data_IF_676323868605
#
_entry.id   IF_676323868605
#
_cell.length_a   1.000
_cell.length_b   1.000
_cell.length_c   1.000
_cell.angle_alpha   90.00
_cell.angle_beta   90.00
_cell.angle_gamma   90.00
#
_symmetry.space_group_name_H-M   'P 1'
#
loop_
_entity.id
_entity.type
_entity.pdbx_description
1 polymer ?
#
# COMPACT_ATOMS: atom_id res chain seq x y z
N UNK A 1 22.14 22.59 2.41
CA UNK A 1 21.17 21.55 2.37
C UNK A 1 19.69 22.51 2.72
N UNK A 2 18.86 22.08 1.70
CA UNK A 2 17.74 23.54 1.25
C UNK A 2 16.55 22.78 2.39
N UNK A 3 16.07 24.17 2.87
CA UNK A 3 15.33 24.00 4.01
C UNK A 3 13.72 23.06 3.29
N UNK A 4 13.45 22.71 2.29
CA UNK A 4 12.62 21.98 1.56
C UNK A 4 11.70 20.93 2.42
N UNK A 5 10.61 21.61 3.10
CA UNK A 5 9.52 20.14 3.63
C UNK A 5 8.36 20.71 3.03
N UNK A 6 7.70 19.59 3.32
CA UNK A 6 6.29 18.83 3.07
C UNK A 6 5.44 17.95 4.45
N UNK A 7 4.12 18.66 4.56
CA UNK A 7 3.37 17.89 5.58
C UNK A 7 2.79 16.83 5.20
N UNK A 8 3.29 15.73 5.78
CA UNK A 8 3.31 14.65 5.95
C UNK A 8 2.69 13.35 7.26
N UNK A 9 2.68 12.34 7.16
CA UNK A 9 2.08 11.25 8.04
C UNK A 9 3.67 10.29 8.25
N UNK A 10 4.30 10.77 9.68
CA UNK A 10 4.91 10.56 9.95
C UNK A 10 5.14 9.23 11.00
N UNK A 11 4.98 8.09 10.48
CA UNK A 11 5.25 6.91 10.98
C UNK A 11 6.33 6.19 12.25
N UNK A 12 6.03 5.38 13.13
CA UNK A 12 6.75 4.69 14.11
C UNK A 12 8.26 4.88 13.63
N UNK A 13 8.39 3.62 12.14
CA UNK A 13 9.00 3.03 11.84
C UNK A 13 9.97 4.07 11.21
N UNK A 14 9.95 5.51 11.30
CA UNK A 14 10.22 6.92 10.96
C UNK A 14 10.18 7.30 9.42
N UNK A 15 9.63 6.21 8.28
CA UNK A 15 9.05 6.44 7.22
C UNK A 15 7.84 7.36 6.74
N UNK A 16 7.44 8.31 5.87
CA UNK A 16 6.66 9.14 5.94
C UNK A 16 5.51 9.01 4.82
N UNK A 17 4.16 9.16 5.23
CA UNK A 17 3.55 8.86 4.26
C UNK A 17 2.71 10.15 3.96
N UNK A 18 2.47 10.80 2.28
CA UNK A 18 1.47 11.80 1.94
C UNK A 18 0.13 12.04 2.19
N UNK A 19 -0.29 10.04 2.04
CA UNK A 19 -1.80 10.30 2.69
C UNK A 19 -1.74 9.32 3.75
N UNK A 20 -3.29 8.59 4.52
CA UNK A 20 -3.36 7.99 5.85
C UNK A 20 -4.60 7.34 5.43
N UNK A 21 -4.75 6.10 4.43
CA UNK A 21 -5.17 5.32 4.27
C UNK A 21 -5.55 3.74 5.07
N UNK A 22 -6.35 3.82 5.89
CA UNK A 22 -6.95 2.34 6.25
C UNK A 22 -7.33 1.27 5.04
N UNK A 23 -6.41 0.32 4.97
CA UNK A 23 -6.52 -0.50 3.78
C UNK A 23 -6.89 -1.90 3.86
N UNK A 24 -7.97 -2.28 3.26
CA UNK A 24 -9.08 -3.61 3.51
C UNK A 24 -7.74 -4.48 2.42
N UNK A 25 -7.54 -5.23 2.76
CA UNK A 25 -6.47 -5.92 1.50
C UNK A 25 -6.58 -7.67 1.75
N UNK A 26 -7.34 -7.95 0.06
CA UNK A 26 -7.46 -9.74 -0.16
C UNK A 26 -6.21 -9.83 -0.30
N UNK A 27 -6.66 -11.03 0.40
CA UNK A 27 -5.06 -11.77 -0.10
C UNK A 27 -5.10 -12.67 -1.18
N UNK A 28 -6.46 -13.00 -2.08
CA UNK A 28 -6.68 -13.88 -2.70
C UNK A 28 -8.11 -12.95 -3.31
N UNK A 29 -7.78 -13.37 -5.08
CA UNK A 29 -9.17 -13.39 -5.66
C UNK A 29 -10.37 -12.99 -5.26
N UNK A 30 -10.83 -14.48 -4.34
CA UNK A 30 -11.65 -15.10 -4.07
C UNK A 30 -12.31 -13.96 -2.41
N UNK A 31 -11.27 -13.46 -2.04
CA UNK A 31 -11.36 -12.46 -0.72
C UNK A 31 -11.61 -11.40 -0.85
N UNK A 32 -11.82 -10.82 -2.51
CA UNK A 32 -11.91 -9.54 -3.23
C UNK A 32 -13.40 -9.01 -2.57
N UNK A 33 -14.45 -10.06 -2.86
CA UNK A 33 -16.41 -9.58 -2.24
C UNK A 33 -16.02 -9.12 -1.27
N UNK A 34 -15.27 -9.94 0.25
CA UNK A 34 -15.65 -9.70 1.69
C UNK A 34 -14.81 -8.57 1.98
N UNK A 35 -13.68 -7.93 1.32
CA UNK A 35 -12.69 -7.07 1.72
C UNK A 35 -13.43 -5.80 0.71
N UNK A 36 -14.30 -5.96 -0.57
CA UNK A 36 -14.78 -4.67 -0.87
C UNK A 36 -16.81 -3.98 0.06
N UNK A 37 -17.03 -5.37 0.37
CA UNK A 37 -18.27 -5.53 1.51
C UNK A 37 -18.20 -4.90 2.53
N UNK A 38 -16.37 -4.89 3.33
CA UNK A 38 -15.84 -4.13 4.28
C UNK A 38 -16.14 -2.65 4.02
N UNK A 39 -15.78 -2.10 3.03
CA UNK A 39 -14.90 -0.97 2.33
C UNK A 39 -16.10 -0.44 2.12
N UNK A 40 -17.43 -0.96 1.71
CA UNK A 40 -18.93 -0.74 1.70
C UNK A 40 -19.60 0.11 2.54
N UNK A 41 -19.13 -0.75 3.97
CA UNK A 41 -19.75 -0.74 5.16
C UNK A 41 -19.09 0.42 6.18
N UNK A 42 -18.02 0.41 6.20
CA UNK A 42 -16.86 1.34 6.69
C UNK A 42 -16.26 2.30 5.85
N UNK A 43 -17.18 3.44 5.47
CA UNK A 43 -16.88 4.65 4.09
C UNK A 43 -15.31 5.12 4.65
N UNK A 44 -14.56 5.27 3.88
CA UNK A 44 -13.12 6.21 4.43
C UNK A 44 -12.13 5.24 4.21
N UNK A 45 -12.52 3.96 4.57
CA UNK A 45 -11.30 2.34 4.04
C UNK A 45 -11.51 2.37 2.79
N UNK A 46 -10.05 1.61 2.38
CA UNK A 46 -9.78 1.34 0.85
C UNK A 46 -9.67 -0.09 0.87
N UNK A 47 -10.26 -0.88 0.09
CA UNK A 47 -10.18 -2.15 -0.47
C UNK A 47 -9.23 -1.95 -2.16
N UNK A 48 -8.75 -2.57 -2.30
CA UNK A 48 -7.57 -3.13 -2.68
C UNK A 48 -7.75 -4.51 -3.83
N UNK A 49 -8.42 -4.55 -4.50
CA UNK A 49 -8.85 -6.31 -5.21
C UNK A 49 -8.03 -6.21 -6.12
N UNK A 50 -7.40 -7.56 -6.69
CA UNK A 50 -6.42 -8.00 -7.71
C UNK A 50 -7.43 -9.60 -8.25
N UNK A 51 -6.63 -9.52 -9.28
CA UNK A 51 -7.04 -10.61 -10.17
C UNK A 51 -6.31 -12.21 -9.34
N UNK A 52 -5.28 -11.93 -9.43
CA UNK A 52 -4.41 -13.13 -8.49
C UNK A 52 -5.05 -14.46 -6.99
N UNK A 53 -5.18 -15.27 -7.48
CA UNK A 53 -6.04 -16.50 -6.97
C UNK A 53 -5.00 -17.08 -6.35
N UNK A 54 -4.71 -18.54 -6.17
CA UNK A 54 -3.72 -18.82 -5.48
C UNK A 54 -2.59 -20.26 -6.03
N UNK A 55 -2.62 -19.89 -7.13
CA UNK A 55 -1.77 -20.99 -8.17
C UNK A 55 -0.84 -20.77 -8.30
N UNK A 56 -0.22 -19.80 -7.72
CA UNK A 56 1.84 -19.06 -7.80
C UNK A 56 2.48 -20.40 -6.68
N UNK A 57 3.54 -20.51 -7.28
CA UNK A 57 4.94 -21.38 -6.61
C UNK A 57 6.08 -21.24 -7.05
N UNK A 58 6.72 -21.73 -5.85
CA UNK A 58 7.99 -21.14 -6.30
C UNK A 58 8.29 -19.54 -5.82
N UNK A 59 9.63 -19.13 -6.56
CA UNK A 59 9.92 -18.05 -6.56
C UNK A 59 8.54 -16.71 -6.78
N UNK A 60 7.53 -17.11 -8.07
CA UNK A 60 6.34 -16.74 -8.26
C UNK A 60 5.65 -16.63 -6.87
N UNK A 61 5.26 -17.21 -5.81
CA UNK A 61 4.59 -17.19 -5.08
C UNK A 61 5.13 -16.57 -3.87
N UNK A 62 6.49 -16.32 -3.82
CA UNK A 62 7.31 -15.54 -2.58
C UNK A 62 7.23 -14.22 -3.39
N UNK A 63 7.07 -14.15 -4.67
CA UNK A 63 7.03 -12.31 -4.96
C UNK A 63 5.34 -11.55 -4.82
N UNK A 64 4.35 -12.79 -4.93
CA UNK A 64 3.19 -12.46 -4.92
C UNK A 64 3.03 -11.69 -3.15
N UNK A 65 3.49 -12.64 -2.10
CA UNK A 65 3.81 -12.25 -0.97
C UNK A 65 4.67 -10.82 -0.61
N UNK A 66 5.70 -10.93 -1.47
CA UNK A 66 6.53 -9.59 -0.93
C UNK A 66 6.12 -8.56 -1.79
N UNK A 67 4.66 -8.52 -2.13
CA UNK A 67 3.83 -7.10 -3.22
C UNK A 67 3.27 -7.52 -2.36
N UNK A 68 2.11 -7.87 -1.62
CA UNK A 68 1.02 -8.15 -0.78
C UNK A 68 1.32 -7.11 0.63
N UNK A 69 2.67 -7.64 1.14
CA UNK A 69 2.96 -7.44 2.58
C UNK A 69 3.76 -5.64 2.06
N UNK A 70 4.18 -5.69 0.81
CA UNK A 70 5.22 -4.20 1.05
C UNK A 70 3.77 -2.92 0.38
N UNK A 71 2.46 -3.74 -0.02
CA UNK A 71 1.67 -3.18 -0.29
C UNK A 71 1.19 -2.50 1.13
N UNK A 72 0.40 -3.50 1.74
CA UNK A 72 0.70 -3.10 3.28
C UNK A 72 1.47 -2.53 4.29
N UNK A 73 2.80 -2.48 3.85
CA UNK A 73 3.62 -2.26 4.70
C UNK A 73 3.69 -0.31 4.26
N UNK A 74 3.46 0.13 3.23
CA UNK A 74 4.18 1.60 2.35
C UNK A 74 3.21 2.67 3.45
N UNK A 75 3.86 3.34 3.55
CA UNK A 75 3.80 4.68 4.50
C UNK A 75 2.47 5.42 4.42
N UNK A 76 1.98 5.18 2.94
CA UNK A 76 0.81 6.21 2.80
C UNK A 76 -0.53 5.05 3.56
N UNK A 77 -0.46 3.65 3.81
CA UNK A 77 -1.06 3.07 5.03
C UNK A 77 -1.23 3.09 6.34
N UNK A 78 -1.71 3.79 6.79
CA UNK A 78 -1.75 3.87 8.56
C UNK A 78 -2.11 2.57 9.11
N UNK A 79 -3.14 1.61 8.51
CA UNK A 79 -3.26 0.20 9.16
C UNK A 79 -4.21 -0.32 8.06
N UNK A 80 -4.21 -1.89 8.45
CA UNK A 80 -4.31 -3.06 7.33
C UNK A 80 -5.30 -3.90 8.24
N UNK A 81 -6.58 -4.09 7.31
CA UNK A 81 -7.11 -5.32 7.48
C UNK A 81 -6.77 -6.54 6.53
N UNK A 82 -6.27 -7.92 6.66
CA UNK A 82 -6.28 -8.53 5.73
C UNK A 82 -7.03 -9.76 5.74
N UNK A 83 -7.86 -9.96 4.38
CA UNK A 83 -8.72 -10.98 4.66
C UNK A 83 -8.29 -11.93 3.49
N UNK A 84 -8.35 -13.37 3.60
CA UNK A 84 -7.84 -14.43 2.89
C UNK A 84 -8.99 -15.28 3.05
N UNK A 85 -9.05 -16.31 2.40
CA UNK A 85 -9.53 -17.76 2.42
C UNK A 85 -8.97 -18.32 3.98
N UNK A 86 -7.82 -18.70 3.54
CA UNK A 86 -7.30 -19.58 4.63
C UNK A 86 -6.16 -18.59 5.46
N UNK A 87 -6.17 -19.20 6.85
CA UNK A 87 -5.34 -18.82 8.06
C UNK A 87 -4.02 -18.14 7.67
N UNK A 88 -3.49 -19.56 7.25
CA UNK A 88 -1.66 -19.76 6.80
C UNK A 88 -0.82 -18.91 5.84
N UNK A 89 -1.93 -18.49 4.72
CA UNK A 89 -1.00 -17.45 3.71
C UNK A 89 -1.42 -16.12 4.25
N UNK A 90 -3.01 -16.19 5.36
CA UNK A 90 -3.01 -14.70 5.41
C UNK A 90 -2.20 -14.31 6.80
N UNK A 91 -1.97 -15.27 7.89
CA UNK A 91 -0.63 -15.03 8.55
C UNK A 91 0.42 -14.62 8.21
N UNK A 92 0.40 -14.77 7.38
CA UNK A 92 2.22 -14.71 6.33
C UNK A 92 2.08 -13.30 6.06
N UNK A 93 0.95 -12.64 5.34
CA UNK A 93 1.08 -11.38 4.85
C UNK A 93 1.17 -10.70 6.47
N UNK A 94 -0.19 -10.55 6.97
CA UNK A 94 -0.05 -10.08 8.12
C UNK A 94 0.97 -9.47 9.52
N UNK A 95 1.64 -10.95 9.37
CA UNK A 95 3.75 -10.81 10.45
C UNK A 95 3.96 -10.12 9.08
N UNK A 96 4.67 -10.20 8.36
CA UNK A 96 5.16 -9.03 6.83
C UNK A 96 4.79 -7.59 7.36
N UNK A 97 3.40 -7.71 7.30
CA UNK A 97 3.05 -6.03 7.49
C UNK A 97 3.65 -5.41 9.16
N UNK A 98 3.67 -6.28 10.00
CA UNK A 98 3.43 -5.75 11.50
C UNK A 98 4.64 -5.89 11.77
N UNK A 99 5.67 -5.99 11.20
CA UNK A 99 7.23 -5.90 11.08
C UNK A 99 7.52 -4.26 10.77
N UNK A 100 6.48 -3.58 10.31
CA UNK A 100 6.52 -2.06 10.59
C UNK A 100 5.76 -1.37 11.42
N UNK A 101 5.51 -1.69 12.49
CA UNK A 101 5.24 -1.41 13.20
C UNK A 101 3.71 -0.70 13.52
N UNK A 102 3.10 -1.20 12.05
CA UNK A 102 1.46 -0.85 12.13
C UNK A 102 0.42 -1.44 12.53
N UNK A 103 -0.40 -0.94 12.65
CA UNK A 103 -1.86 -1.67 13.15
C UNK A 103 -2.10 -2.72 11.71
N UNK A 104 -2.07 -4.01 12.03
CA UNK A 104 -2.81 -4.93 11.20
C UNK A 104 -3.40 -6.15 11.63
N UNK A 105 -4.49 -6.77 11.06
CA UNK A 105 -4.96 -7.54 11.68
C UNK A 105 -5.89 -8.64 10.60
N UNK A 106 -5.49 -10.01 10.69
CA UNK A 106 -5.93 -11.18 9.95
C UNK A 106 -7.32 -11.32 9.89
N UNK A 107 -8.45 -12.07 8.83
CA UNK A 107 -9.53 -12.80 9.04
C UNK A 107 -9.26 -13.82 7.69
N UNK A 108 -9.83 -14.89 8.32
CA UNK A 108 -9.98 -16.34 7.35
C UNK A 108 -10.90 -16.46 7.11
N UNK A 109 -11.76 -16.19 5.92
CA UNK A 109 -12.93 -16.87 5.32
C UNK A 109 -13.56 -18.35 5.42
N UNK A 110 -12.63 -19.47 5.09
CA UNK A 110 -12.88 -20.93 5.34
C UNK A 110 -12.63 -20.94 6.87
N UNK A 111 -13.74 -21.82 7.54
CA UNK A 111 -14.25 -21.98 8.33
C UNK A 111 -15.55 -21.03 9.29
N UNK A 112 -15.27 -19.78 9.30
CA UNK A 112 -16.08 -18.66 9.72
C UNK A 112 -17.38 -18.75 8.54
N UNK A 113 -17.24 -18.75 7.18
CA UNK A 113 -18.09 -18.35 6.64
C UNK A 113 -18.07 -16.27 6.37
N UNK A 114 -18.11 -16.14 5.11
CA UNK A 114 -18.21 -14.49 4.93
C UNK A 114 -18.77 -13.57 5.55
N UNK A 115 -19.87 -14.01 5.71
CA UNK A 115 -21.24 -12.94 6.25
C UNK A 115 -20.42 -12.48 7.75
N UNK A 116 -19.77 -13.60 8.87
CA UNK A 116 -19.35 -13.42 10.26
C UNK A 116 -18.07 -12.48 9.56
N UNK A 117 -17.02 -13.03 8.91
CA UNK A 117 -15.62 -12.80 8.41
C UNK A 117 -15.87 -10.92 7.96
N UNK A 118 -17.04 -10.82 7.41
CA UNK A 118 -17.64 -9.01 6.86
C UNK A 118 -17.72 -8.58 8.18
N UNK A 119 -18.14 -8.90 8.75
CA UNK A 119 -18.86 -8.58 10.21
C UNK A 119 -17.57 -8.21 11.39
N UNK A 120 -17.08 -9.31 11.31
CA UNK A 120 -15.61 -8.71 12.48
C UNK A 120 -14.61 -8.18 11.74
N UNK A 121 -14.26 -7.92 10.56
CA UNK A 121 -13.56 -6.95 9.81
C UNK A 121 -13.93 -5.65 10.11
N UNK A 122 -15.10 -5.82 9.40
CA UNK A 122 -15.71 -4.25 9.63
C UNK A 122 -15.33 -3.25 11.46
N UNK A 123 -15.92 -4.25 12.28
CA UNK A 123 -15.47 -3.85 13.52
C UNK A 123 -13.67 -3.31 13.74
N UNK A 124 -13.07 -4.06 13.22
CA UNK A 124 -11.53 -3.63 13.40
C UNK A 124 -11.05 -2.39 12.16
N UNK A 125 -11.64 -2.74 10.78
CA UNK A 125 -11.77 -1.22 10.10
C UNK A 125 -12.05 0.26 10.68
N UNK A 126 -13.73 -0.26 11.16
CA UNK A 126 -13.96 0.68 12.09
C UNK A 126 -12.72 1.80 13.18
N UNK A 127 -12.51 0.60 14.11
CA UNK A 127 -11.22 1.31 15.14
C UNK A 127 -10.10 1.67 14.39
N UNK A 128 -9.91 1.40 13.46
CA UNK A 128 -8.53 1.94 12.47
C UNK A 128 -9.07 3.18 12.29
N UNK A 129 -10.06 3.40 11.54
CA UNK A 129 -10.41 4.85 10.65
C UNK A 129 -10.80 5.69 11.46
N UNK A 130 -11.28 4.93 12.65
CA UNK A 130 -11.27 6.55 13.82
C UNK A 130 -10.03 6.79 14.51
N UNK A 131 -9.11 5.41 15.07
CA UNK A 131 -7.96 6.05 15.63
C UNK A 131 -6.82 6.58 14.28
N UNK A 132 -7.11 6.50 13.00
CA UNK A 132 -6.09 7.29 11.48
C UNK A 132 -6.45 8.30 11.60
N UNK A 133 -7.90 8.71 11.93
CA UNK A 133 -8.69 9.87 11.58
C UNK A 133 -7.94 11.16 12.77
N UNK A 134 -7.35 10.59 13.76
CA UNK A 134 -6.67 11.02 15.08
C UNK A 134 -5.68 11.84 14.08
N UNK A 135 -4.69 11.10 13.50
CA UNK A 135 -2.90 11.83 13.05
C UNK A 135 -3.51 13.10 12.48
N UNK A 136 -2.09 13.74 13.05
CA UNK A 136 -2.47 14.81 12.16
C UNK A 136 -1.21 14.83 11.15
N UNK A 137 -1.04 15.96 9.87
CA UNK A 137 0.20 15.99 9.41
C UNK A 137 0.90 16.55 10.29
N UNK A 138 2.44 16.29 10.02
CA UNK A 138 3.72 17.04 10.73
C UNK A 138 4.68 17.43 9.35
N UNK A 139 5.26 19.05 9.67
CA UNK A 139 6.65 19.02 9.31
C UNK A 139 7.30 18.27 8.94
N UNK A 140 7.89 17.73 7.59
CA UNK A 140 8.93 16.81 7.34
C UNK A 140 9.68 16.92 5.93
N UNK A 141 11.20 17.05 6.27
CA UNK A 141 11.72 17.14 4.99
C UNK A 141 11.46 16.48 3.53
N UNK A 142 12.22 17.40 2.72
CA UNK A 142 11.97 16.44 1.36
C UNK A 142 12.65 15.07 1.39
N UNK A 143 13.52 14.92 1.98
CA UNK A 143 14.53 13.97 1.72
C UNK A 143 13.31 12.46 2.34
N UNK A 144 12.83 12.54 3.12
CA UNK A 144 11.56 11.40 3.48
C UNK A 144 10.45 11.20 2.36
N UNK A 145 10.77 11.79 1.10
CA UNK A 145 9.82 11.67 -0.47
C UNK A 145 10.41 10.35 -0.92
N UNK A 146 9.78 9.57 -1.12
CA UNK A 146 9.51 8.92 -2.53
C UNK A 146 8.91 8.80 -3.57
N UNK A 147 9.39 9.15 -4.71
CA UNK A 147 8.77 9.09 -6.14
C UNK A 147 9.40 8.18 -6.70
N UNK A 148 8.01 7.61 -7.32
CA UNK A 148 7.88 6.83 -8.61
C UNK A 148 7.68 7.19 -9.76
N UNK A 149 8.61 7.36 -10.60
CA UNK A 149 7.99 7.07 -12.25
C UNK A 149 7.61 6.22 -13.19
N UNK A 150 6.78 6.34 -13.79
CA UNK A 150 5.95 5.41 -14.52
C UNK A 150 5.49 6.18 -15.90
N UNK A 151 5.68 5.27 -17.22
CA UNK A 151 4.97 6.49 -18.44
C UNK A 151 3.48 5.28 -18.41
N UNK A 152 2.61 6.31 -19.08
CA UNK A 152 1.22 5.51 -19.11
C UNK A 152 1.47 4.93 -20.96
N UNK A 153 0.61 5.42 -21.60
CA UNK A 153 0.58 5.41 -23.07
C UNK A 153 1.86 6.18 -23.63
N UNK A 154 3.07 5.75 -23.84
CA UNK A 154 4.33 6.49 -24.80
C UNK A 154 3.72 7.10 -25.99
N UNK A 155 3.54 7.97 -26.52
CA UNK A 155 3.54 8.50 -27.75
C UNK A 155 5.25 9.37 -28.08
N UNK A 156 4.73 9.67 -29.32
CA UNK A 156 6.42 10.89 -29.86
C UNK A 156 6.48 12.35 -28.97
N UNK A 157 5.57 12.13 -28.67
CA UNK A 157 5.67 13.95 -27.56
C UNK A 157 6.64 13.31 -26.01
N UNK A 158 5.89 12.16 -25.68
CA UNK A 158 6.34 12.14 -24.46
C UNK A 158 8.08 12.28 -24.34
N UNK A 159 8.73 11.49 -25.07
CA UNK A 159 10.21 11.58 -25.25
C UNK A 159 10.58 13.23 -25.72
N UNK A 160 9.91 13.92 -25.81
CA UNK A 160 10.48 15.41 -26.16
C UNK A 160 9.90 16.41 -25.04
N UNK A 161 9.16 15.88 -24.61
CA UNK A 161 8.17 17.09 -23.10
C UNK A 161 7.94 16.26 -21.97
N UNK A 162 7.01 15.58 -21.62
CA UNK A 162 7.22 15.08 -20.23
C UNK A 162 8.34 14.31 -19.74
N UNK A 163 8.70 13.35 -20.82
CA UNK A 163 9.80 12.33 -19.96
C UNK A 163 11.59 13.31 -19.56
N UNK A 164 11.59 14.24 -20.68
CA UNK A 164 12.71 15.24 -19.87
C UNK A 164 12.21 16.35 -18.77
N UNK A 165 11.19 16.03 -18.89
CA UNK A 165 10.20 17.07 -17.46
C UNK A 165 10.61 16.70 -16.13
N UNK A 166 10.13 15.46 -16.51
CA UNK A 166 10.35 14.63 -15.25
C UNK A 166 11.66 14.35 -14.58
N UNK A 167 12.81 14.08 -15.73
CA UNK A 167 13.84 13.40 -15.65
C UNK A 167 14.40 15.18 -15.10
N UNK A 168 14.51 16.14 -15.45
CA UNK A 168 14.67 17.20 -14.46
C UNK A 168 14.25 17.87 -13.79
N UNK A 169 13.04 17.40 -12.95
CA UNK A 169 12.44 17.42 -11.76
C UNK A 169 13.26 15.95 -10.80
N UNK A 170 13.79 14.98 -11.34
CA UNK A 170 14.42 13.86 -10.22
C UNK A 170 15.82 14.64 -10.25
N UNK A 171 16.69 15.39 -11.36
CA UNK A 171 17.89 15.42 -12.00
C UNK A 171 18.15 16.89 -10.27
N UNK A 172 17.31 17.47 -10.07
CA UNK A 172 16.83 18.57 -9.24
C UNK A 172 16.51 18.40 -7.58
N UNK A 173 15.88 16.69 -7.65
CA UNK A 173 15.10 16.50 -6.34
C UNK A 173 16.19 15.83 -5.77
N UNK A 174 17.00 14.73 -6.40
CA UNK A 174 17.97 13.53 -5.89
C UNK A 174 19.20 13.98 -5.39
N UNK A 175 19.75 15.56 -5.68
CA UNK A 175 20.81 16.26 -4.21
C UNK A 175 20.17 16.54 -3.08
N UNK A 176 18.62 16.93 -3.27
CA UNK A 176 17.93 16.91 -1.76
C UNK A 176 17.68 15.24 -1.15
N UNK A 177 18.32 14.01 -1.54
CA UNK A 177 17.84 13.10 -0.68
C UNK A 177 16.73 12.28 -1.20
N UNK A 178 16.02 13.04 -2.15
CA UNK A 178 15.09 11.81 -2.03
C UNK A 178 14.93 10.58 -2.78
N UNK A 179 14.04 9.40 -2.59
CA UNK A 179 14.52 8.59 -2.76
C UNK A 179 13.39 8.29 -4.47
N UNK A 180 13.90 8.03 -5.54
CA UNK A 180 13.60 7.66 -7.03
C UNK A 180 13.25 6.52 -7.24
N UNK A 181 12.20 6.14 -7.98
CA UNK A 181 12.01 4.47 -8.23
C UNK A 181 11.43 4.84 -10.00
N UNK A 182 12.34 3.73 -10.49
CA UNK A 182 11.76 3.67 -11.86
C UNK A 182 11.43 2.38 -12.31
N UNK A 183 10.11 1.70 -12.83
CA UNK A 183 9.66 0.21 -12.66
C UNK A 183 9.56 -0.45 -14.23
N UNK A 184 9.66 -0.39 -15.03
CA UNK A 184 9.56 -0.34 -16.48
C UNK A 184 10.81 -1.16 -17.15
N UNK A 185 10.98 -2.57 -17.14
CA UNK A 185 12.21 -2.62 -17.49
C UNK A 185 11.63 -2.97 -19.02
N UNK A 186 10.74 -3.17 -19.55
CA UNK A 186 10.15 -3.61 -20.88
C UNK A 186 10.31 -2.34 -21.93
N UNK A 187 10.70 -0.88 -21.04
CA UNK A 187 10.78 0.74 -22.05
C UNK A 187 12.06 0.73 -22.10
N UNK A 188 13.08 -0.03 -21.38
CA UNK A 188 14.40 0.44 -21.23
C UNK A 188 15.23 -0.54 -21.92
N UNK A 189 15.08 -1.93 -21.80
CA UNK A 189 15.37 -2.96 -23.00
C UNK A 189 15.75 -2.61 -24.24
#
# INVERSE_FOLDING_TARGET
MSDMTFFGYRRENGRVGVRNHVVILPLDDLSNAACEAVANNIKGTLALPHSYGRLQFGEDLELHFRTLIGLGSNPNVAAVVVIGIEPGWTGRVVEGIARTGKPVQGFAIERNGDLKVIMDASRVAQKYLQWASEIARVECPVSDLWVSVKCGESDTTSGLGSNPTVGNFIDKMDPLGITSCFGETSEIT
#
